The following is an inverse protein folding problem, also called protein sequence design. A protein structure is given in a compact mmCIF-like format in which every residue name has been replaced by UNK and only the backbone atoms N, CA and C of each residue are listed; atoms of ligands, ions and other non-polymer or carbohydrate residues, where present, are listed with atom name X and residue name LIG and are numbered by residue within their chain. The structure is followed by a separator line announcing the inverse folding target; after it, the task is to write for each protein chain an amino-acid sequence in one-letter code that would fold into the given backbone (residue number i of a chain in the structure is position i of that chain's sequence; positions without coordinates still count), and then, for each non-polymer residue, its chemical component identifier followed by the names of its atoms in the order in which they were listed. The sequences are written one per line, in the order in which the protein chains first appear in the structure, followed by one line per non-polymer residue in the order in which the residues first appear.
data_IF_809786863492
#
_entry.id   IF_809786863492
#
_cell.length_a   1.000
_cell.length_b   1.000
_cell.length_c   1.000
_cell.angle_alpha   90.00
_cell.angle_beta   90.00
_cell.angle_gamma   90.00
#
_symmetry.space_group_name_H-M   'P 1'
#
loop_
_entity.id
_entity.type
_entity.pdbx_description
1 polymer ?
#
# COMPACT_ATOMS: atom_id res chain seq x y z
N UNK A 1 3.02 31.21 -43.46
CA UNK A 1 3.89 32.28 -42.82
C UNK A 1 4.97 30.71 -42.03
N UNK A 2 5.64 30.98 -41.51
CA UNK A 2 6.59 29.84 -40.83
C UNK A 2 6.33 29.94 -39.24
N UNK A 3 5.95 28.37 -39.23
CA UNK A 3 6.14 28.10 -37.73
C UNK A 3 6.45 29.08 -36.63
N UNK A 4 8.07 28.84 -37.03
CA UNK A 4 8.92 29.45 -36.54
C UNK A 4 9.38 30.70 -36.37
N UNK A 5 8.90 31.51 -37.02
CA UNK A 5 9.02 32.97 -36.48
C UNK A 5 7.94 33.62 -35.34
N UNK A 6 8.71 34.17 -34.65
CA UNK A 6 8.10 34.49 -33.84
C UNK A 6 8.90 36.56 -33.66
N UNK A 7 7.73 36.96 -33.03
CA UNK A 7 8.35 39.01 -33.12
C UNK A 7 9.16 38.95 -31.87
N UNK A 8 9.00 38.29 -31.05
CA UNK A 8 10.25 38.17 -29.87
C UNK A 8 11.33 37.45 -30.03
N UNK A 9 12.22 36.96 -30.88
CA UNK A 9 12.70 36.27 -31.67
C UNK A 9 13.80 37.14 -32.43
N UNK A 10 13.07 38.72 -32.35
CA UNK A 10 14.06 39.61 -33.38
C UNK A 10 15.21 40.19 -32.62
N UNK A 11 15.71 40.70 -33.35
CA UNK A 11 17.03 41.75 -33.25
C UNK A 11 17.29 42.86 -31.76
N UNK A 12 15.83 43.03 -31.49
CA UNK A 12 15.34 44.04 -30.83
C UNK A 12 15.60 43.89 -29.43
N UNK A 13 15.28 42.42 -29.25
CA UNK A 13 15.49 41.52 -27.40
C UNK A 13 16.46 40.80 -27.73
N UNK A 14 17.75 41.24 -27.40
CA UNK A 14 19.26 40.13 -27.70
C UNK A 14 18.67 39.37 -25.75
N UNK A 15 18.21 39.38 -25.23
CA UNK A 15 18.15 38.34 -23.76
C UNK A 15 17.11 37.57 -24.44
N UNK A 16 16.04 37.54 -25.02
CA UNK A 16 14.86 36.40 -25.18
C UNK A 16 15.05 35.39 -26.25
N UNK A 17 15.16 34.12 -26.53
CA UNK A 17 15.71 33.50 -27.37
C UNK A 17 13.71 32.17 -27.19
N UNK A 18 12.70 32.23 -28.01
CA UNK A 18 12.10 32.00 -27.98
C UNK A 18 12.09 30.20 -28.35
N UNK A 19 12.51 28.97 -28.39
CA UNK A 19 12.39 27.51 -28.58
C UNK A 19 11.25 27.41 -29.42
N UNK A 20 11.35 26.10 -29.92
CA UNK A 20 10.04 25.64 -30.92
C UNK A 20 9.32 24.86 -29.79
N UNK A 21 8.23 24.75 -29.48
CA UNK A 21 7.73 23.83 -28.19
C UNK A 21 8.01 22.31 -28.70
N UNK A 22 8.92 21.71 -27.61
CA UNK A 22 8.63 20.30 -27.46
C UNK A 22 7.71 19.76 -28.35
N UNK A 23 7.30 18.90 -29.51
CA UNK A 23 6.74 18.36 -30.20
C UNK A 23 6.40 17.24 -28.46
N UNK A 24 4.79 16.70 -28.58
CA UNK A 24 3.78 16.29 -27.20
C UNK A 24 5.04 15.20 -27.34
N UNK A 25 5.77 14.95 -26.04
CA UNK A 25 6.34 13.76 -25.87
C UNK A 25 5.73 12.93 -24.89
N UNK A 26 5.06 11.91 -25.35
CA UNK A 26 4.26 11.01 -24.95
C UNK A 26 4.16 10.60 -23.37
N UNK A 27 3.58 10.78 -22.55
CA UNK A 27 3.62 11.61 -21.35
C UNK A 27 3.59 10.13 -20.14
N UNK A 28 3.87 9.07 -21.13
CA UNK A 28 3.30 7.47 -20.93
C UNK A 28 4.40 6.81 -21.89
N UNK A 29 5.50 6.22 -20.71
CA UNK A 29 6.35 5.38 -21.53
C UNK A 29 6.19 4.36 -21.46
N UNK A 30 5.33 3.47 -22.17
CA UNK A 30 4.86 2.15 -22.71
C UNK A 30 5.57 0.76 -22.29
N UNK A 31 6.58 0.85 -22.24
CA UNK A 31 7.59 -0.25 -21.37
C UNK A 31 7.68 0.16 -20.07
N UNK A 32 7.72 1.01 -19.16
CA UNK A 32 7.73 1.13 -17.63
C UNK A 32 5.89 0.73 -17.59
N UNK A 33 5.11 0.97 -18.32
CA UNK A 33 3.96 0.59 -18.21
C UNK A 33 3.92 -1.49 -18.21
N UNK A 34 4.29 -1.79 -19.44
CA UNK A 34 4.54 -2.73 -19.17
C UNK A 34 5.51 -3.31 -18.12
N UNK A 35 6.50 -2.83 -17.90
CA UNK A 35 7.56 -3.80 -16.89
C UNK A 35 6.51 -3.34 -15.08
N UNK A 36 5.66 -2.63 -15.32
CA UNK A 36 4.93 -2.18 -14.16
C UNK A 36 3.60 -3.48 -14.19
N UNK A 37 2.99 -3.51 -15.28
CA UNK A 37 2.24 -4.75 -15.50
C UNK A 37 2.59 -6.16 -15.59
N UNK A 38 3.96 -6.32 -15.60
CA UNK A 38 4.38 -7.40 -15.63
C UNK A 38 5.22 -7.98 -14.46
N UNK A 39 5.79 -6.75 -13.20
CA UNK A 39 5.77 -6.69 -11.91
C UNK A 39 5.15 -6.82 -10.96
N UNK A 40 3.74 -6.76 -11.32
CA UNK A 40 2.46 -7.31 -10.58
C UNK A 40 2.55 -8.49 -10.77
N UNK A 41 3.08 -9.11 -9.45
CA UNK A 41 3.59 -10.61 -9.35
C UNK A 41 1.23 -10.95 -9.36
N UNK A 42 1.19 -11.70 -10.17
CA UNK A 42 0.16 -12.17 -10.12
C UNK A 42 -0.47 -12.92 -8.87
N UNK A 43 -1.75 -13.21 -8.58
CA UNK A 43 -2.72 -13.56 -7.28
C UNK A 43 -1.47 -15.49 -6.98
N UNK A 44 -1.30 -15.24 -5.57
CA UNK A 44 -0.96 -16.94 -5.45
C UNK A 44 -1.59 -17.52 -5.35
N UNK A 45 -1.65 -18.90 -5.28
CA UNK A 45 -2.09 -20.14 -5.18
C UNK A 45 -2.75 -19.99 -3.40
N UNK A 46 -3.60 -20.84 -3.16
CA UNK A 46 -4.06 -21.07 -1.37
C UNK A 46 -3.68 -21.16 -0.59
N UNK A 47 -2.56 -22.36 -1.65
CA UNK A 47 -1.06 -22.90 -0.73
C UNK A 47 -0.18 -22.17 -0.83
N UNK A 48 0.11 -21.41 -1.69
CA UNK A 48 1.23 -20.57 -1.57
C UNK A 48 0.87 -19.40 -0.16
N UNK A 49 -0.30 -18.71 -0.08
CA UNK A 49 -0.36 -17.74 0.88
C UNK A 49 -0.02 -18.38 2.13
N UNK A 50 -1.08 -19.93 2.42
CA UNK A 50 -0.92 -20.95 3.32
C UNK A 50 0.53 -21.01 3.78
N UNK A 51 1.31 -21.53 3.23
CA UNK A 51 3.07 -22.08 3.48
C UNK A 51 3.71 -20.83 3.73
N UNK A 52 3.54 -19.61 3.03
CA UNK A 52 3.76 -18.29 3.31
C UNK A 52 3.81 -17.62 4.67
N UNK A 53 2.30 -17.75 5.06
CA UNK A 53 1.73 -17.26 6.22
C UNK A 53 2.41 -18.03 7.72
N UNK A 54 2.20 -19.07 7.30
CA UNK A 54 2.73 -20.01 8.45
C UNK A 54 4.40 -20.13 8.64
N UNK A 55 5.11 -19.99 7.62
CA UNK A 55 6.45 -19.25 7.76
C UNK A 55 6.64 -18.24 8.26
N UNK A 56 5.70 -17.09 8.64
CA UNK A 56 5.79 -16.03 8.88
C UNK A 56 6.22 -15.31 8.03
N UNK A 57 6.18 -15.41 6.68
CA UNK A 57 6.49 -14.49 5.47
C UNK A 57 5.76 -13.37 5.85
N UNK A 58 6.06 -11.60 6.24
CA UNK A 58 5.12 -10.82 6.52
C UNK A 58 4.88 -10.52 5.19
N UNK A 59 5.80 -10.43 4.25
CA UNK A 59 5.46 -10.25 2.56
C UNK A 59 3.85 -10.79 2.05
N UNK A 60 3.95 -12.06 2.36
CA UNK A 60 2.69 -12.98 1.80
C UNK A 60 1.55 -12.51 2.93
N UNK A 61 2.12 -12.17 3.65
CA UNK A 61 0.55 -11.90 5.43
C UNK A 61 0.16 -10.60 4.67
N UNK A 62 0.97 -9.30 4.01
CA UNK A 62 0.05 -8.29 4.13
C UNK A 62 -0.55 -8.39 2.40
N UNK A 63 0.23 -9.23 1.98
CA UNK A 63 -0.47 -9.27 0.19
C UNK A 63 -1.95 -10.86 0.83
N UNK A 64 -1.85 -11.24 1.99
CA UNK A 64 -3.11 -11.57 1.71
C UNK A 64 -3.91 -11.23 2.78
N UNK A 65 -3.79 -10.06 3.25
CA UNK A 65 -4.60 -9.02 4.18
C UNK A 65 -5.27 -7.84 3.01
N UNK A 66 -4.24 -7.31 2.20
CA UNK A 66 -4.68 -6.49 0.96
C UNK A 66 -5.69 -7.29 0.43
N UNK A 67 -5.59 -8.49 -0.24
CA UNK A 67 -6.51 -9.29 -0.91
C UNK A 67 -8.15 -9.55 0.00
N UNK A 68 -8.34 -10.14 1.13
CA UNK A 68 -8.93 -9.98 2.04
C UNK A 68 -9.91 -8.68 2.07
N UNK A 69 -9.13 -7.28 2.36
CA UNK A 69 -9.78 -5.85 2.58
C UNK A 69 -10.00 -5.69 0.81
N UNK A 70 -9.55 -5.98 -0.02
CA UNK A 70 -10.50 -5.50 -1.51
C UNK A 70 -11.36 -5.97 -2.07
N UNK A 71 -11.80 -4.51 -2.13
CA UNK A 71 -13.33 -4.69 -2.59
C UNK A 71 -13.65 -5.22 -3.96
N UNK A 72 -12.92 -5.44 -5.03
CA UNK A 72 -13.16 -6.28 -6.07
C UNK A 72 -13.30 -8.11 -5.90
N UNK A 73 -14.83 -8.27 -6.22
CA UNK A 73 -15.67 -9.12 -6.50
C UNK A 73 -15.02 -10.38 -6.62
N UNK A 74 -14.01 -10.18 -7.83
CA UNK A 74 -12.77 -11.59 -8.05
C UNK A 74 -12.20 -12.30 -7.22
N UNK A 75 -11.93 -11.02 -6.26
CA UNK A 75 -10.90 -11.38 -5.23
C UNK A 75 -11.50 -12.53 -3.87
N UNK A 76 -12.58 -11.64 -3.85
CA UNK A 76 -13.36 -12.67 -2.74
C UNK A 76 -13.56 -14.54 -2.92
N UNK A 77 -13.55 -15.04 -3.32
CA UNK A 77 -13.64 -15.92 -3.41
C UNK A 77 -11.73 -16.81 -3.09
N UNK A 78 -10.82 -15.94 -3.43
CA UNK A 78 -9.62 -16.20 -3.10
C UNK A 78 -9.31 -15.94 -1.63
N UNK A 79 -9.64 -15.00 -1.13
CA UNK A 79 -10.03 -14.42 0.36
C UNK A 79 -10.54 -15.21 1.43
N UNK A 80 -11.83 -15.47 1.07
CA UNK A 80 -12.51 -17.11 1.76
C UNK A 80 -11.88 -18.53 1.47
N UNK A 81 -11.28 -18.42 0.94
CA UNK A 81 -10.33 -20.15 0.86
C UNK A 81 -9.18 -19.73 1.64
N UNK A 82 -8.90 -18.55 1.60
CA UNK A 82 -7.27 -18.49 2.34
C UNK A 82 -7.56 -18.01 4.38
N UNK A 83 -9.04 -17.58 3.92
CA UNK A 83 -9.42 -17.21 5.38
C UNK A 83 -9.59 -19.05 6.24
N UNK A 84 -10.51 -19.61 5.56
CA UNK A 84 -10.95 -21.11 5.94
C UNK A 84 -9.73 -22.17 5.67
N UNK A 85 -8.67 -21.86 5.10
CA UNK A 85 -7.80 -22.85 5.25
C UNK A 85 -7.10 -22.20 6.49
N UNK A 86 -7.16 -20.63 7.27
CA UNK A 86 -5.99 -20.65 7.95
C UNK A 86 -6.79 -20.56 9.69
N UNK A 87 -7.97 -21.11 9.56
CA UNK A 87 -8.29 -21.55 10.69
C UNK A 87 -8.62 -22.46 11.50
N UNK A 88 -7.85 -23.39 11.02
CA UNK A 88 -7.14 -24.59 11.93
C UNK A 88 -6.16 -24.31 12.70
N UNK A 89 -5.28 -22.86 12.29
CA UNK A 89 -4.20 -23.06 12.93
C UNK A 89 -4.53 -21.38 14.14
N UNK A 90 -5.50 -21.12 14.22
CA UNK A 90 -6.41 -20.00 14.27
C UNK A 90 -6.32 -20.02 15.88
N UNK A 91 -5.96 -19.10 16.95
CA UNK A 91 -6.30 -18.93 18.66
C UNK A 91 -5.11 -18.77 19.51
N UNK A 92 -4.24 -19.44 18.84
CA UNK A 92 -2.94 -19.49 19.79
C UNK A 92 -2.03 -18.64 19.99
N UNK A 93 -3.13 -17.09 20.43
CA UNK A 93 -2.52 -16.18 20.50
C UNK A 93 -3.35 -15.26 21.89
N UNK A 94 -2.49 -14.25 22.96
CA UNK A 94 -3.40 -13.74 23.65
C UNK A 94 -3.89 -12.51 22.56
N UNK A 95 -5.41 -12.11 23.33
CA UNK A 95 -6.35 -10.81 22.04
C UNK A 95 -6.40 -9.67 23.21
N UNK A 96 -5.65 -8.84 23.02
CA UNK A 96 -6.25 -7.47 24.14
C UNK A 96 -6.70 -6.49 23.39
N UNK A 97 -7.90 -5.67 23.62
CA UNK A 97 -8.85 -4.68 23.35
C UNK A 97 -8.35 -3.13 24.44
N UNK A 98 -7.65 -2.13 23.70
CA UNK A 98 -7.43 -1.02 24.22
C UNK A 98 -7.85 0.16 23.91
N UNK A 99 -8.41 0.76 24.52
CA UNK A 99 -9.38 1.86 24.42
C UNK A 99 -8.89 3.38 25.35
N UNK A 100 -9.72 4.29 25.50
CA UNK A 100 -9.55 5.21 25.75
C UNK A 100 -9.53 6.68 25.19
N UNK A 101 -10.09 7.96 26.23
CA UNK A 101 -9.95 9.28 25.22
C UNK A 101 -9.08 9.20 24.62
N UNK A 102 -9.56 10.66 23.54
CA UNK A 102 -8.18 11.32 23.07
C UNK A 102 -7.35 11.98 23.56
N UNK A 103 -6.13 11.85 23.48
CA UNK A 103 -5.04 12.49 24.27
C UNK A 103 -5.17 11.80 25.56
N UNK A 104 -5.45 10.73 26.10
CA UNK A 104 -5.00 9.95 27.38
C UNK A 104 -3.23 9.03 26.83
N UNK A 105 -2.80 9.13 26.27
CA UNK A 105 -1.49 8.22 25.60
C UNK A 105 -1.52 7.20 24.98
N UNK A 106 -2.66 6.63 25.15
CA UNK A 106 -2.91 5.35 24.31
C UNK A 106 -1.56 4.89 23.18
N UNK A 107 -1.13 5.44 22.22
CA UNK A 107 -0.18 5.49 21.27
C UNK A 107 1.65 5.15 21.71
N UNK A 108 1.53 5.81 23.20
CA UNK A 108 2.75 5.95 23.82
C UNK A 108 2.45 4.77 24.97
N UNK A 109 1.47 4.63 25.65
CA UNK A 109 1.36 2.92 26.30
C UNK A 109 1.68 1.80 25.55
N UNK A 110 1.41 1.69 24.35
CA UNK A 110 0.80 0.85 23.04
C UNK A 110 2.43 0.60 22.53
N UNK A 111 3.28 1.45 22.26
CA UNK A 111 4.51 1.27 21.92
C UNK A 111 5.09 0.91 22.95
N UNK A 112 5.43 1.39 24.08
CA UNK A 112 6.19 0.92 25.63
C UNK A 112 5.76 -0.59 25.40
N UNK A 113 4.43 -0.49 25.90
CA UNK A 113 4.04 -2.49 26.03
C UNK A 113 4.50 -2.87 25.03
N UNK A 114 4.70 -2.83 23.74
CA UNK A 114 5.09 -3.70 22.62
C UNK A 114 6.50 -3.68 22.40
N UNK A 115 7.21 -2.78 22.89
CA UNK A 115 8.72 -3.12 23.05
C UNK A 115 9.21 -4.06 24.05
N UNK A 116 8.45 -3.66 25.57
CA UNK A 116 8.53 -4.36 26.36
C UNK A 116 8.18 -6.42 25.56
N UNK A 117 7.07 -5.91 25.35
CA UNK A 117 6.86 -7.64 24.97
C UNK A 117 7.45 -8.30 23.76
N UNK A 118 8.04 -7.86 22.92
CA UNK A 118 8.98 -7.59 21.65
C UNK A 118 10.53 -8.71 22.28
N UNK A 119 10.71 -7.60 23.57
CA UNK A 119 12.14 -8.11 24.59
C UNK A 119 11.91 -9.08 25.03
N UNK A 120 10.93 -9.73 25.48
CA UNK A 120 10.11 -11.06 26.19
C UNK A 120 10.39 -11.79 25.08
N UNK A 121 10.39 -11.40 23.95
CA UNK A 121 10.95 -12.75 22.60
C UNK A 121 9.47 -12.86 22.09
N UNK A 122 8.08 -12.60 22.32
CA UNK A 122 7.15 -12.55 21.82
C UNK A 122 6.92 -12.30 20.71
N UNK A 123 6.18 -12.46 19.77
CA UNK A 123 5.30 -11.88 18.33
C UNK A 123 4.56 -11.00 18.63
N UNK A 124 4.01 -9.49 18.23
CA UNK A 124 3.36 -8.71 18.40
C UNK A 124 2.72 -8.41 16.84
N UNK A 125 1.38 -8.16 17.09
CA UNK A 125 0.82 -7.38 15.72
C UNK A 125 -0.69 -6.37 16.77
N UNK A 126 -0.27 -5.43 15.91
CA UNK A 126 -1.50 -4.25 16.42
C UNK A 126 -2.43 -4.19 15.28
N UNK A 127 -3.47 -4.00 15.69
CA UNK A 127 -4.41 -3.78 14.49
C UNK A 127 -5.69 -2.43 14.97
N UNK A 128 -5.62 -1.65 14.59
CA UNK A 128 -5.97 -0.34 14.85
C UNK A 128 -7.60 -0.57 14.14
N UNK A 129 -8.31 -0.14 14.85
CA UNK A 129 -10.29 -0.02 14.71
C UNK A 129 -10.26 1.72 14.18
N UNK A 130 -10.59 2.54 13.40
CA UNK A 130 -10.70 3.71 13.04
C UNK A 130 -12.04 3.91 12.45
N UNK A 131 -12.96 3.91 13.41
CA UNK A 131 -14.77 3.98 12.68
C UNK A 131 -14.90 5.39 12.16
N UNK A 132 -13.83 6.49 11.96
CA UNK A 132 -13.81 6.86 11.15
C UNK A 132 -13.39 7.42 9.65
N UNK A 133 -13.01 6.27 9.75
CA UNK A 133 -12.67 5.55 8.34
C UNK A 133 -13.51 5.29 7.03
N UNK A 134 -14.91 5.12 7.40
CA UNK A 134 -15.84 5.05 6.46
C UNK A 134 -16.13 6.73 5.85
N UNK A 135 -15.43 7.17 6.02
CA UNK A 135 -15.52 9.11 5.58
C UNK A 135 -14.28 9.30 4.83
N UNK A 136 -12.93 8.81 5.19
CA UNK A 136 -11.32 9.35 5.02
C UNK A 136 -10.57 8.19 3.65
N UNK A 137 -11.37 7.74 3.48
CA UNK A 137 -11.03 6.37 2.06
C UNK A 137 -9.12 5.70 2.48
N UNK A 138 -8.83 5.53 3.93
CA UNK A 138 -7.77 4.80 3.96
C UNK A 138 -7.19 5.53 5.02
N UNK A 139 -6.53 4.61 5.67
CA UNK A 139 -5.85 4.67 6.94
C UNK A 139 -4.21 5.32 6.44
N UNK A 140 -3.73 6.26 6.77
CA UNK A 140 -2.84 7.37 6.81
C UNK A 140 -1.69 6.17 8.10
N UNK A 141 -1.33 5.47 8.19
CA UNK A 141 -0.77 4.85 9.13
C UNK A 141 0.55 4.06 8.17
N UNK A 142 2.03 4.58 8.06
CA UNK A 142 3.14 4.42 7.80
C UNK A 142 3.57 3.66 9.16
#
# INVERSE_FOLDING_TARGET
MNPTEHPENSSEFPGLRVNSGVGNKETLNTDSVNRFKQKRTGLLSVEAYISGIRSGDRSILGKAITLVESSLHEHRPLAEAIIEACIPFAGNSLRIGITGVPGVGKSSFIETAGSYIVEQGYKLAVLAIDPSSERSKGSILG
#
